data_IF_161562022844
#
_entry.id   IF_161562022844
#
_cell.length_a   1.000
_cell.length_b   1.000
_cell.length_c   1.000
_cell.angle_alpha   90.00
_cell.angle_beta   90.00
_cell.angle_gamma   90.00
#
_symmetry.space_group_name_H-M   'P 1'
#
loop_
_entity.id
_entity.type
_entity.pdbx_description
1 polymer ?
#
# COMPACT_ATOMS: atom_id res chain seq x y z
N UNK A 1 -62.86 -20.19 37.32
CA UNK A 1 -61.61 -21.57 37.22
C UNK A 1 -60.84 -20.65 35.87
N UNK A 2 -61.43 -20.19 35.28
CA UNK A 2 -60.57 -19.93 33.76
C UNK A 2 -59.14 -19.21 34.41
N UNK A 3 -59.63 -18.28 35.33
CA UNK A 3 -57.97 -17.52 35.82
C UNK A 3 -56.87 -18.82 36.24
N UNK A 4 -57.63 -19.95 36.55
CA UNK A 4 -56.00 -21.05 37.10
C UNK A 4 -55.69 -21.07 35.89
N UNK A 5 -56.56 -21.93 35.04
CA UNK A 5 -55.92 -22.48 33.35
C UNK A 5 -55.02 -21.37 32.79
N UNK A 6 -55.45 -20.22 32.52
CA UNK A 6 -54.52 -19.04 32.38
C UNK A 6 -52.99 -18.81 32.83
N UNK A 7 -53.22 -19.28 34.07
CA UNK A 7 -52.32 -19.29 34.99
C UNK A 7 -51.06 -20.16 34.86
N UNK A 8 -51.70 -21.23 34.77
CA UNK A 8 -50.62 -22.53 34.72
C UNK A 8 -49.85 -22.65 32.97
N UNK A 9 -51.00 -22.26 32.23
CA UNK A 9 -50.60 -22.17 30.19
C UNK A 9 -49.23 -20.76 30.58
N UNK A 10 -49.45 -19.66 31.30
CA UNK A 10 -48.49 -18.76 31.15
C UNK A 10 -47.23 -19.26 31.79
N UNK A 11 -47.77 -19.85 32.67
CA UNK A 11 -46.03 -20.36 33.73
C UNK A 11 -45.35 -21.39 33.16
N UNK A 12 -45.93 -22.08 32.27
CA UNK A 12 -45.22 -23.16 31.43
C UNK A 12 -45.19 -22.93 30.48
N UNK A 13 -45.23 -21.51 29.52
CA UNK A 13 -44.62 -20.68 28.35
C UNK A 13 -43.15 -19.79 29.03
N UNK A 14 -43.95 -19.57 30.75
CA UNK A 14 -42.75 -18.44 30.94
C UNK A 14 -41.19 -19.45 31.27
N UNK A 15 -41.59 -20.87 31.48
CA UNK A 15 -40.45 -22.02 31.91
C UNK A 15 -39.80 -22.32 30.49
N UNK A 16 -40.78 -22.44 29.32
CA UNK A 16 -40.25 -22.33 27.75
C UNK A 16 -38.83 -21.20 27.80
N UNK A 17 -39.65 -19.60 28.04
CA UNK A 17 -38.54 -18.71 27.40
C UNK A 17 -37.29 -18.74 28.33
N UNK A 18 -37.44 -19.37 29.65
CA UNK A 18 -35.73 -19.40 30.51
C UNK A 18 -35.49 -20.60 30.12
N UNK A 19 -35.67 -21.68 29.58
CA UNK A 19 -34.65 -22.41 29.26
C UNK A 19 -34.16 -21.90 27.54
N UNK A 20 -34.94 -20.39 27.25
CA UNK A 20 -34.42 -20.28 25.75
C UNK A 20 -34.12 -19.06 26.15
N UNK A 21 -33.11 -18.28 27.44
CA UNK A 21 -33.32 -17.36 27.89
C UNK A 21 -33.61 -16.05 27.29
N UNK A 22 -35.00 -16.28 27.37
CA UNK A 22 -35.49 -14.70 26.74
C UNK A 22 -36.31 -14.62 27.87
N UNK A 23 -36.68 -13.23 27.57
CA UNK A 23 -37.46 -12.42 28.75
C UNK A 23 -38.48 -13.27 29.27
N UNK A 24 -39.07 -13.50 30.82
CA UNK A 24 -40.35 -13.79 30.77
C UNK A 24 -41.70 -12.69 29.94
N UNK A 25 -42.55 -13.42 29.48
CA UNK A 25 -43.46 -13.29 29.23
C UNK A 25 -44.82 -12.89 30.07
N UNK A 26 -45.19 -11.29 29.60
CA UNK A 26 -46.33 -11.31 31.11
C UNK A 26 -47.66 -11.18 30.66
N UNK A 27 -47.93 -11.67 29.60
CA UNK A 27 -49.64 -11.32 28.96
C UNK A 27 -49.43 -12.69 28.37
N UNK A 28 -50.75 -13.66 27.90
CA UNK A 28 -51.31 -13.86 27.33
C UNK A 28 -51.26 -13.81 25.38
N UNK A 29 -51.23 -12.42 25.56
CA UNK A 29 -50.99 -12.01 24.09
C UNK A 29 -49.69 -12.16 23.75
N UNK A 30 -48.45 -12.00 24.68
CA UNK A 30 -47.36 -12.39 24.51
C UNK A 30 -46.92 -13.49 24.12
N UNK A 31 -47.60 -14.82 24.40
CA UNK A 31 -47.92 -16.08 24.31
C UNK A 31 -47.51 -16.44 22.49
N UNK A 32 -48.98 -15.55 22.09
CA UNK A 32 -48.79 -15.60 20.38
C UNK A 32 -47.34 -16.02 20.01
N UNK A 33 -46.16 -15.27 20.29
CA UNK A 33 -45.06 -15.04 19.68
C UNK A 33 -44.56 -16.32 20.03
N UNK A 34 -44.48 -17.43 21.09
CA UNK A 34 -44.09 -18.57 21.10
C UNK A 34 -44.37 -19.73 20.71
N UNK A 35 -45.70 -19.22 20.27
CA UNK A 35 -46.31 -20.40 19.19
C UNK A 35 -45.48 -21.18 18.35
N UNK A 36 -45.08 -20.43 17.05
CA UNK A 36 -44.16 -20.88 15.94
C UNK A 36 -42.80 -21.61 16.69
N UNK A 37 -41.93 -21.08 18.06
CA UNK A 37 -41.02 -21.85 18.62
C UNK A 37 -41.66 -23.25 18.90
N UNK A 38 -42.62 -23.09 19.42
CA UNK A 38 -43.50 -24.52 20.31
C UNK A 38 -43.45 -25.06 19.45
N UNK A 39 -44.43 -24.82 18.04
CA UNK A 39 -44.70 -25.55 17.02
C UNK A 39 -43.30 -26.88 16.79
N UNK A 40 -42.39 -25.95 16.36
CA UNK A 40 -41.13 -26.42 15.81
C UNK A 40 -40.48 -27.38 17.24
N UNK A 41 -40.39 -27.32 18.30
CA UNK A 41 -40.31 -28.08 19.68
C UNK A 41 -40.42 -29.63 19.23
N UNK A 42 -41.72 -29.11 19.27
CA UNK A 42 -42.73 -30.58 19.04
C UNK A 42 -42.31 -31.13 17.51
N UNK A 43 -41.66 -30.86 16.34
CA UNK A 43 -41.74 -31.22 14.94
C UNK A 43 -39.73 -31.68 15.31
N UNK A 44 -39.09 -31.11 16.18
CA UNK A 44 -37.43 -31.84 16.10
C UNK A 44 -37.52 -31.96 17.46
N UNK A 45 -37.95 -31.62 18.77
CA UNK A 45 -37.66 -32.22 20.14
C UNK A 45 -36.78 -31.31 20.39
N UNK A 46 -36.22 -30.47 19.61
CA UNK A 46 -35.71 -29.61 20.35
C UNK A 46 -35.71 -27.86 20.25
N UNK A 47 -35.84 -27.22 21.54
CA UNK A 47 -35.96 -25.80 22.04
C UNK A 47 -34.98 -24.90 21.42
N UNK A 48 -35.46 -24.26 20.13
CA UNK A 48 -34.45 -23.57 19.73
C UNK A 48 -35.04 -22.02 19.13
N UNK A 49 -34.51 -20.96 19.92
CA UNK A 49 -35.13 -19.73 19.31
C UNK A 49 -35.24 -19.59 17.73
N UNK A 50 -36.20 -19.40 17.05
CA UNK A 50 -36.10 -19.04 15.30
C UNK A 50 -37.50 -17.80 15.66
N UNK A 51 -37.36 -16.14 15.34
CA UNK A 51 -38.28 -16.09 14.97
C UNK A 51 -38.77 -15.75 13.70
N UNK A 52 -39.62 -16.10 13.76
CA UNK A 52 -40.30 -16.37 12.23
C UNK A 52 -41.03 -14.88 11.79
N UNK A 53 -40.76 -14.25 12.19
CA UNK A 53 -41.82 -12.52 12.02
C UNK A 53 -42.76 -12.82 10.54
N UNK A 54 -42.27 -14.11 9.79
CA UNK A 54 -43.73 -13.91 8.93
C UNK A 54 -44.32 -15.35 9.28
N UNK A 55 -44.45 -15.69 10.65
CA UNK A 55 -45.01 -16.93 10.92
C UNK A 55 -46.88 -16.57 10.59
N UNK A 56 -47.59 -17.27 10.13
CA UNK A 56 -49.33 -17.35 10.32
C UNK A 56 -49.82 -18.03 10.89
N UNK A 57 -50.95 -17.57 11.67
CA UNK A 57 -51.79 -18.73 12.75
C UNK A 57 -52.67 -19.68 11.95
N UNK A 58 -52.55 -19.21 10.65
CA UNK A 58 -52.90 -20.39 9.46
C UNK A 58 -51.79 -21.68 9.64
N UNK A 59 -50.45 -21.37 9.79
CA UNK A 59 -49.45 -22.50 9.44
C UNK A 59 -49.72 -23.30 11.06
N UNK A 60 -50.04 -22.27 12.19
CA UNK A 60 -50.16 -23.27 13.00
C UNK A 60 -51.66 -24.07 13.53
N UNK A 61 -52.51 -23.60 12.76
CA UNK A 61 -53.66 -24.64 12.66
C UNK A 61 -53.08 -25.67 11.54
N UNK A 62 -52.91 -25.69 10.35
CA UNK A 62 -53.18 -26.60 9.79
C UNK A 62 -51.97 -27.57 10.16
N UNK A 63 -50.95 -27.01 10.99
CA UNK A 63 -49.92 -28.14 12.08
C UNK A 63 -50.68 -29.02 12.73
N UNK A 64 -51.26 -28.28 13.71
CA UNK A 64 -52.75 -29.03 14.52
C UNK A 64 -53.41 -29.79 14.08
N UNK A 65 -54.00 -29.35 12.76
CA UNK A 65 -55.24 -30.20 11.88
C UNK A 65 -54.58 -31.28 11.18
N UNK A 66 -53.31 -31.39 10.88
CA UNK A 66 -52.49 -32.18 9.96
C UNK A 66 -52.86 -33.68 11.54
N UNK A 67 -52.16 -33.00 12.49
CA UNK A 67 -51.91 -34.42 13.99
C UNK A 67 -53.25 -34.99 14.82
N UNK A 68 -53.95 -33.79 14.98
CA UNK A 68 -55.39 -34.18 15.22
C UNK A 68 -56.70 -34.54 14.71
N UNK A 69 -56.70 -34.41 13.34
CA UNK A 69 -57.88 -34.19 11.99
C UNK A 69 -58.77 -33.21 12.54
N UNK A 70 -58.94 -33.37 11.26
CA UNK A 70 -59.97 -32.32 11.11
C UNK A 70 -61.15 -31.83 11.62
N UNK A 71 -61.98 -33.12 12.17
CA UNK A 71 -62.93 -32.95 13.74
C UNK A 71 -62.18 -31.80 15.22
N UNK A 72 -61.30 -32.22 14.95
CA UNK A 72 -60.82 -31.19 16.76
C UNK A 72 -60.52 -29.69 16.25
N UNK A 73 -60.15 -29.85 15.20
CA UNK A 73 -59.72 -28.47 14.84
C UNK A 73 -60.88 -27.13 14.39
N UNK A 74 -62.27 -28.11 13.76
CA UNK A 74 -63.43 -27.18 14.18
C UNK A 74 -63.69 -26.13 15.38
N UNK A 75 -63.25 -26.22 16.40
CA UNK A 75 -63.01 -25.84 17.30
C UNK A 75 -62.85 -24.52 17.82
N UNK A 76 -61.29 -24.59 16.57
CA UNK A 76 -60.24 -23.69 16.80
C UNK A 76 -60.69 -22.19 15.78
N UNK A 77 -60.46 -20.97 16.33
CA UNK A 77 -60.38 -19.95 15.16
C UNK A 77 -59.41 -19.13 14.86
N UNK A 78 -58.54 -19.42 13.83
CA UNK A 78 -57.32 -18.76 13.68
C UNK A 78 -57.39 -17.25 13.80
N UNK A 79 -58.58 -16.77 12.86
CA UNK A 79 -58.74 -15.77 12.40
C UNK A 79 -58.82 -14.56 14.17
N UNK A 80 -59.59 -15.40 15.35
CA UNK A 80 -59.89 -14.53 16.48
C UNK A 80 -58.26 -14.95 17.22
N UNK A 81 -57.23 -15.75 17.07
CA UNK A 81 -55.90 -15.59 17.46
C UNK A 81 -55.47 -14.06 16.63
N UNK A 82 -55.45 -13.95 15.46
CA UNK A 82 -54.85 -13.39 14.95
C UNK A 82 -55.59 -11.85 15.43
N UNK A 83 -56.55 -11.90 16.03
CA UNK A 83 -57.45 -10.61 16.82
C UNK A 83 -57.12 -10.49 18.61
N UNK A 84 -56.17 -11.51 19.38
CA UNK A 84 -55.53 -11.25 20.23
C UNK A 84 -56.80 -11.54 21.40
N UNK A 85 -57.70 -12.73 20.70
CA UNK A 85 -58.61 -13.44 21.27
C UNK A 85 -57.92 -14.47 22.65
N UNK A 86 -57.65 -13.69 23.88
CA UNK A 86 -57.30 -14.78 25.11
C UNK A 86 -57.49 -16.10 24.96
N UNK A 87 -58.79 -16.14 24.94
CA UNK A 87 -59.62 -17.68 25.19
C UNK A 87 -59.16 -18.79 23.91
N UNK A 88 -58.77 -18.24 22.69
CA UNK A 88 -58.82 -19.09 21.57
C UNK A 88 -56.85 -19.28 21.50
N UNK A 89 -56.29 -17.73 22.05
CA UNK A 89 -54.56 -18.07 22.04
C UNK A 89 -54.73 -19.06 23.10
N UNK A 90 -55.47 -19.34 24.23
CA UNK A 90 -55.46 -20.92 25.11
C UNK A 90 -55.80 -21.73 24.09
N UNK A 91 -56.71 -22.15 23.99
CA UNK A 91 -57.68 -23.14 22.83
C UNK A 91 -56.27 -23.61 21.92
N UNK A 92 -55.39 -22.91 21.44
CA UNK A 92 -54.20 -23.06 20.66
C UNK A 92 -52.68 -23.22 21.17
N UNK A 93 -52.68 -22.82 22.86
CA UNK A 93 -51.26 -23.36 23.13
C UNK A 93 -51.88 -24.99 24.01
N UNK A 94 -53.09 -24.80 24.14
CA UNK A 94 -53.47 -26.19 24.62
C UNK A 94 -53.10 -27.45 24.11
N UNK A 95 -54.13 -27.15 22.41
CA UNK A 95 -53.84 -28.15 21.07
C UNK A 95 -52.72 -28.55 20.84
N UNK A 96 -51.40 -27.66 20.70
CA UNK A 96 -49.91 -27.73 21.27
C UNK A 96 -49.14 -28.41 22.15
N UNK A 97 -49.93 -28.11 23.61
CA UNK A 97 -49.69 -29.17 24.38
C UNK A 97 -49.91 -30.41 24.32
N UNK A 98 -50.86 -31.21 24.04
CA UNK A 98 -51.66 -32.19 23.65
C UNK A 98 -50.92 -32.86 22.76
N UNK A 99 -50.45 -32.37 21.57
CA UNK A 99 -49.53 -32.52 20.39
C UNK A 99 -48.42 -33.16 20.80
N UNK A 100 -48.00 -32.07 21.69
CA UNK A 100 -46.40 -32.28 22.53
C UNK A 100 -46.32 -33.78 23.05
N UNK A 101 -47.00 -33.72 24.00
CA UNK A 101 -47.37 -34.74 24.90
C UNK A 101 -47.18 -36.21 23.80
N UNK A 102 -47.97 -35.75 23.25
CA UNK A 102 -48.57 -37.82 22.29
C UNK A 102 -47.11 -37.41 21.51
N UNK A 103 -46.02 -36.89 21.21
CA UNK A 103 -44.83 -36.52 20.51
C UNK A 103 -43.52 -37.31 20.82
N UNK A 104 -44.03 -36.02 21.98
CA UNK A 104 -42.38 -35.81 22.69
C UNK A 104 -42.66 -36.16 24.30
N UNK A 105 -42.98 -36.86 24.73
CA UNK A 105 -43.59 -37.64 26.21
C UNK A 105 -42.67 -37.43 27.27
N UNK A 106 -41.25 -37.87 26.99
CA UNK A 106 -40.43 -37.78 27.77
C UNK A 106 -39.85 -36.40 27.95
N UNK A 107 -39.59 -35.64 26.78
CA UNK A 107 -39.40 -33.80 27.36
C UNK A 107 -40.66 -33.05 28.21
N UNK A 108 -41.59 -33.65 27.34
CA UNK A 108 -42.78 -32.98 28.31
C UNK A 108 -42.87 -33.61 29.46
N UNK A 109 -43.14 -34.66 30.68
CA UNK A 109 -42.94 -35.09 31.07
C UNK A 109 -41.61 -34.34 32.25
N UNK A 110 -40.43 -34.78 31.91
CA UNK A 110 -39.02 -33.79 32.35
C UNK A 110 -39.94 -32.29 32.14
N UNK A 111 -40.27 -31.49 31.52
CA UNK A 111 -40.60 -30.27 31.44
C UNK A 111 -41.86 -29.58 33.11
N UNK A 112 -42.60 -30.93 32.81
CA UNK A 112 -43.63 -30.89 33.92
C UNK A 112 -42.72 -30.92 35.02
N UNK A 113 -41.45 -31.62 35.31
CA UNK A 113 -40.83 -31.86 36.52
C UNK A 113 -40.27 -30.61 37.18
N UNK A 114 -39.30 -29.96 36.09
CA UNK A 114 -38.86 -28.59 36.43
C UNK A 114 -40.13 -27.79 36.42
N UNK A 115 -41.17 -27.49 35.84
CA UNK A 115 -42.44 -26.78 36.71
C UNK A 115 -43.15 -27.02 37.98
N UNK A 116 -42.94 -28.36 38.40
CA UNK A 116 -43.71 -28.73 39.34
C UNK A 116 -42.24 -28.00 40.51
N UNK A 117 -40.77 -28.38 40.61
CA UNK A 117 -40.10 -27.65 41.46
C UNK A 117 -40.25 -26.42 41.49
N UNK A 118 -40.63 -25.18 40.42
CA UNK A 118 -40.79 -23.69 40.66
C UNK A 118 -41.57 -23.24 41.01
N UNK A 119 -43.42 -23.88 41.07
CA UNK A 119 -44.38 -23.60 41.50
C UNK A 119 -45.16 -24.49 41.99
N UNK A 120 -44.67 -24.66 43.19
CA UNK A 120 -45.27 -25.70 43.84
C UNK A 120 -46.95 -25.87 44.11
N UNK A 121 -47.46 -27.06 43.66
CA UNK A 121 -48.99 -27.12 43.54
C UNK A 121 -49.62 -27.07 42.92
N UNK A 122 -49.09 -26.63 41.48
CA UNK A 122 -50.61 -26.30 40.58
C UNK A 122 -50.64 -26.99 39.35
N UNK A 123 -49.89 -27.79 38.91
CA UNK A 123 -49.58 -28.34 37.43
C UNK A 123 -50.12 -29.79 37.18
N UNK A 124 -50.46 -30.47 38.86
CA UNK A 124 -51.61 -31.88 38.82
C UNK A 124 -52.11 -31.99 37.73
N UNK A 125 -52.75 -31.17 36.97
CA UNK A 125 -54.01 -31.14 36.45
C UNK A 125 -53.42 -31.19 34.76
N UNK A 126 -52.25 -31.18 34.42
CA UNK A 126 -51.55 -31.31 32.54
C UNK A 126 -50.86 -32.81 33.14
N UNK A 127 -51.20 -33.24 33.88
CA UNK A 127 -50.83 -34.96 33.79
C UNK A 127 -51.65 -35.93 34.09
N UNK A 128 -53.17 -35.05 34.48
CA UNK A 128 -54.21 -35.66 34.40
C UNK A 128 -54.35 -36.36 33.19
N UNK A 129 -53.94 -36.24 31.84
CA UNK A 129 -54.36 -36.45 30.54
C UNK A 129 -53.66 -37.84 30.24
N UNK A 130 -53.20 -38.05 31.41
CA UNK A 130 -52.65 -39.78 31.00
C UNK A 130 -53.56 -41.12 31.05
N UNK A 131 -55.02 -40.82 31.12
CA UNK A 131 -56.17 -41.62 32.00
C UNK A 131 -57.06 -41.91 30.55
N UNK A 132 -56.66 -41.63 29.58
CA UNK A 132 -57.62 -41.70 28.02
C UNK A 132 -57.16 -42.45 27.14
N UNK A 133 -57.39 -43.63 26.42
CA UNK A 133 -56.97 -44.45 25.33
C UNK A 133 -56.57 -43.79 24.31
N UNK A 134 -55.59 -43.41 23.95
CA UNK A 134 -54.90 -42.28 22.59
C UNK A 134 -55.31 -42.57 21.40
N UNK A 135 -56.58 -42.86 21.00
CA UNK A 135 -56.92 -43.05 19.77
C UNK A 135 -58.09 -42.29 19.35
N UNK A 136 -58.81 -41.37 19.98
CA UNK A 136 -59.85 -40.35 19.65
C UNK A 136 -59.64 -39.12 19.74
N UNK A 137 -60.21 -38.80 18.68
CA UNK A 137 -60.22 -37.12 18.55
C UNK A 137 -61.45 -36.62 19.60
N UNK A 138 -61.92 -37.24 20.46
CA UNK A 138 -63.54 -36.67 20.76
C UNK A 138 -63.51 -36.37 22.39
N UNK A 139 -62.33 -36.39 22.88
CA UNK A 139 -61.91 -35.78 24.06
C UNK A 139 -61.83 -34.04 24.18
N UNK A 140 -60.91 -33.31 23.29
CA UNK A 140 -60.82 -32.38 23.17
C UNK A 140 -61.93 -31.73 23.12
N UNK A 141 -62.87 -31.63 22.67
CA UNK A 141 -64.12 -30.80 22.70
C UNK A 141 -64.66 -31.65 24.27
N UNK A 142 -64.61 -32.47 25.15
CA UNK A 142 -65.24 -32.58 26.75
C UNK A 142 -64.76 -31.73 27.75
N UNK A 143 -63.04 -31.94 27.70
CA UNK A 143 -62.39 -31.05 28.47
C UNK A 143 -62.69 -29.60 28.04
N UNK A 144 -62.44 -29.29 27.22
CA UNK A 144 -63.23 -27.68 26.59
C UNK A 144 -64.68 -27.21 27.74
N UNK A 145 -65.47 -28.21 27.72
CA UNK A 145 -66.83 -27.88 27.86
C UNK A 145 -66.88 -27.86 29.33
N UNK A 146 -66.09 -28.84 29.80
CA UNK A 146 -66.14 -28.97 31.78
C UNK A 146 -64.79 -27.74 32.33
N UNK A 147 -64.51 -27.10 31.71
CA UNK A 147 -63.75 -25.25 32.11
C UNK A 147 -65.04 -24.50 32.18
N UNK A 148 -66.16 -24.54 31.33
CA UNK A 148 -66.86 -23.36 30.91
C UNK A 148 -68.52 -23.47 32.14
N UNK A 149 -68.44 -24.16 32.33
CA UNK A 149 -70.07 -24.59 33.24
C UNK A 149 -69.83 -24.76 34.79
N UNK A 150 -69.82 -23.74 36.09
CA UNK A 150 -70.48 -23.58 37.07
C UNK A 150 -71.07 -22.58 37.62
N UNK A 151 -72.37 -22.33 37.79
CA UNK A 151 -73.12 -21.14 38.62
C UNK A 151 -74.06 -21.48 39.78
N UNK A 152 -74.12 -20.88 40.91
CA UNK A 152 -74.76 -21.47 41.80
C UNK A 152 -75.79 -21.30 42.29
N UNK A 153 -76.82 -21.40 42.82
CA UNK A 153 -78.05 -21.11 43.13
C UNK A 153 -78.51 -21.88 44.60
N UNK A 154 -78.82 -20.55 45.60
CA UNK A 154 -79.10 -21.09 46.73
C UNK A 154 -80.86 -20.91 47.37
N UNK A 155 -81.75 -21.50 47.07
CA UNK A 155 -83.01 -21.19 47.80
C UNK A 155 -82.85 -21.34 49.51
N UNK A 156 -83.06 -20.87 50.19
CA UNK A 156 -83.26 -20.81 51.68
C UNK A 156 -84.61 -20.42 51.88
N UNK A 157 -85.96 -21.74 52.22
CA UNK A 157 -86.99 -21.60 52.70
C UNK A 157 -86.95 -21.31 54.36
N UNK A 158 -87.84 -20.86 54.94
CA UNK A 158 -87.97 -20.55 56.27
C UNK A 158 -89.18 -21.17 56.55
N UNK A 159 -90.02 -22.30 57.11
CA UNK A 159 -91.37 -22.49 57.63
C UNK A 159 -91.62 -21.76 59.21
N UNK A 160 -92.92 -21.49 59.09
CA UNK A 160 -92.83 -21.14 60.44
C UNK A 160 -94.35 -22.13 60.60
N UNK A 161 -94.62 -22.66 62.45
CA UNK A 161 -95.61 -22.76 63.00
C UNK A 161 -95.73 -22.18 64.36
N UNK A 162 -96.59 -22.39 65.09
CA UNK A 162 -97.03 -21.60 65.87
C UNK A 162 -96.96 -22.29 67.54
N UNK A 163 -95.81 -21.02 68.55
CA UNK A 163 -95.68 -21.79 69.95
C UNK A 163 -96.14 -20.47 70.75
N UNK A 164 -96.32 -21.05 72.03
CA UNK A 164 -96.69 -20.15 73.40
C UNK A 164 -96.73 -18.52 73.45
N UNK A 165 -97.68 -17.75 73.54
CA UNK A 165 -97.75 -16.45 73.77
C UNK A 165 -96.45 -15.72 74.97
N UNK A 166 -96.19 -16.40 75.87
CA UNK A 166 -94.81 -15.99 76.95
C UNK A 166 -93.46 -16.35 75.51
N UNK A 167 -93.11 -17.01 75.04
CA UNK A 167 -91.77 -17.45 74.55
C UNK A 167 -92.34 -16.10 72.95
N UNK A 168 -93.38 -15.65 72.83
CA UNK A 168 -93.58 -14.83 71.37
C UNK A 168 -93.02 -13.63 71.78
N UNK A 169 -92.91 -13.17 73.00
CA UNK A 169 -92.54 -11.94 73.58
C UNK A 169 -90.86 -12.01 73.95
N UNK A 170 -90.39 -12.88 74.24
CA UNK A 170 -88.88 -13.53 74.31
C UNK A 170 -88.37 -13.51 72.72
N UNK A 171 -89.28 -14.28 71.79
CA UNK A 171 -89.09 -14.42 70.29
C UNK A 171 -88.46 -12.85 69.96
N UNK A 172 -90.03 -11.96 69.84
CA UNK A 172 -89.88 -10.88 69.29
C UNK A 172 -89.01 -9.61 69.81
N UNK A 173 -88.51 -9.89 71.41
CA UNK A 173 -87.41 -8.92 72.01
C UNK A 173 -85.96 -9.62 71.26
N UNK A 174 -85.60 -11.13 71.17
CA UNK A 174 -84.57 -11.31 70.02
C UNK A 174 -84.99 -11.13 68.58
N UNK A 175 -85.99 -11.06 67.95
CA UNK A 175 -86.08 -10.29 66.93
C UNK A 175 -85.52 -8.58 66.56
N UNK A 176 -86.05 -7.93 67.63
CA UNK A 176 -85.15 -6.73 67.82
C UNK A 176 -84.25 -6.40 67.43
N UNK A 177 -83.30 -7.70 68.98
CA UNK A 177 -81.97 -7.60 68.57
C UNK A 177 -81.71 -7.47 67.23
N UNK A 178 -81.42 -9.08 66.88
CA UNK A 178 -81.41 -9.66 65.85
C UNK A 178 -81.83 -8.59 64.49
N UNK A 179 -82.58 -7.70 64.44
CA UNK A 179 -82.85 -6.50 63.69
C UNK A 179 -82.37 -5.22 63.87
N UNK A 180 -81.86 -4.91 64.69
CA UNK A 180 -80.76 -4.05 65.03
C UNK A 180 -79.46 -4.56 64.74
N UNK A 181 -79.17 -5.49 64.85
CA UNK A 181 -77.86 -5.78 64.33
C UNK A 181 -77.72 -6.55 62.90
N UNK A 182 -78.90 -6.39 62.42
CA UNK A 182 -78.98 -6.47 61.07
C UNK A 182 -78.57 -5.22 60.12
N UNK A 183 -79.07 -4.31 61.03
CA UNK A 183 -79.30 -3.16 60.39
C UNK A 183 -77.88 -2.06 60.69
N UNK A 184 -77.10 -2.31 61.69
CA UNK A 184 -75.80 -2.03 62.16
C UNK A 184 -74.80 -3.05 60.97
N UNK A 185 -75.17 -4.40 60.79
CA UNK A 185 -74.03 -5.30 59.69
C UNK A 185 -74.58 -4.00 58.35
N UNK A 186 -75.42 -4.11 57.87
CA UNK A 186 -76.31 -3.04 57.17
C UNK A 186 -75.32 -1.90 56.25
N UNK A 187 -75.58 -0.87 57.67
CA UNK A 187 -74.90 0.41 57.41
C UNK A 187 -73.30 -0.37 57.59
N UNK A 188 -72.60 -0.97 57.92
CA UNK A 188 -71.24 -1.38 58.20
C UNK A 188 -70.95 -1.66 56.53
N UNK A 189 -71.67 -2.49 55.75
CA UNK A 189 -71.39 -3.17 54.69
C UNK A 189 -71.88 -1.73 53.57
N UNK A 190 -72.09 -0.48 53.82
CA UNK A 190 -72.76 0.36 52.98
C UNK A 190 -70.86 1.47 53.12
N UNK A 191 -70.52 1.38 54.64
CA UNK A 191 -69.23 2.32 54.56
C UNK A 191 -68.39 1.82 53.75
N UNK A 192 -68.47 0.52 54.00
CA UNK A 192 -66.95 -0.67 53.26
C UNK A 192 -67.68 -0.31 51.75
N UNK A 193 -68.78 -0.34 51.43
CA UNK A 193 -69.23 -0.19 49.53
C UNK A 193 -68.67 1.40 49.21
N UNK A 194 -68.78 2.25 49.72
CA UNK A 194 -68.07 3.62 49.78
C UNK A 194 -66.65 4.09 49.53
N UNK A 195 -66.15 2.98 50.26
CA UNK A 195 -64.48 3.01 50.40
C UNK A 195 -64.08 2.18 49.37
N UNK A 196 -64.83 1.50 49.06
CA UNK A 196 -64.29 0.46 47.46
C UNK A 196 -64.44 1.06 46.31
N UNK A 197 -65.84 1.79 46.47
CA UNK A 197 -66.19 2.80 45.35
C UNK A 197 -65.10 3.83 45.34
N UNK A 198 -64.22 4.53 46.04
CA UNK A 198 -63.81 5.37 46.40
C UNK A 198 -61.65 4.90 46.03
N UNK A 199 -61.67 3.82 45.78
CA UNK A 199 -60.86 2.52 45.76
C UNK A 199 -60.56 2.37 44.31
N UNK A 200 -61.90 2.31 43.67
CA UNK A 200 -61.79 1.67 42.29
C UNK A 200 -61.63 2.60 41.41
N UNK A 201 -62.66 3.95 41.68
CA UNK A 201 -62.23 5.33 41.37
C UNK A 201 -60.49 5.82 40.87
N UNK A 202 -59.61 5.76 42.39
CA UNK A 202 -58.41 5.59 42.15
C UNK A 202 -57.62 5.04 41.70
N UNK A 203 -57.98 3.98 41.38
CA UNK A 203 -56.93 2.33 40.60
C UNK A 203 -57.37 3.13 38.80
N UNK A 204 -58.94 3.01 38.61
CA UNK A 204 -59.36 3.15 37.21
C UNK A 204 -58.57 4.56 36.99
N UNK A 205 -58.30 6.07 37.64
CA UNK A 205 -57.41 7.09 37.36
C UNK A 205 -55.77 6.71 37.32
N UNK A 206 -55.40 5.55 37.74
CA UNK A 206 -53.98 5.59 38.02
C UNK A 206 -53.97 4.34 36.76
N UNK A 207 -55.22 3.74 36.45
CA UNK A 207 -55.11 3.04 34.85
C UNK A 207 -55.08 4.02 33.37
N UNK A 208 -55.76 5.13 33.96
CA UNK A 208 -55.71 6.28 32.84
C UNK A 208 -54.23 6.79 32.18
N UNK A 209 -53.58 7.17 33.26
CA UNK A 209 -52.87 7.70 33.48
C UNK A 209 -51.22 6.51 33.23
N UNK A 210 -51.12 5.17 33.28
CA UNK A 210 -50.85 4.39 33.02
C UNK A 210 -50.59 4.16 31.62
N UNK A 211 -51.76 4.02 30.78
CA UNK A 211 -52.29 3.66 29.51
C UNK A 211 -51.68 4.93 28.45
N UNK A 212 -51.62 6.08 29.34
CA UNK A 212 -51.17 7.51 28.50
C UNK A 212 -49.68 7.76 28.68
N UNK A 213 -48.65 6.96 29.56
CA UNK A 213 -47.42 6.98 29.71
C UNK A 213 -47.17 5.69 28.64
N UNK A 214 -47.77 4.85 28.80
CA UNK A 214 -47.33 3.37 27.66
C UNK A 214 -47.95 4.49 26.33
N UNK A 215 -48.96 5.11 26.03
CA UNK A 215 -48.62 5.32 24.51
C UNK A 215 -47.54 6.43 24.33
N UNK A 216 -47.43 7.50 25.04
CA UNK A 216 -45.96 8.06 24.98
C UNK A 216 -44.80 7.37 25.24
N UNK A 217 -44.58 6.35 25.88
CA UNK A 217 -43.07 5.70 25.40
C UNK A 217 -43.17 4.61 23.92
N UNK A 218 -44.05 4.02 23.80
CA UNK A 218 -44.35 3.14 21.87
C UNK A 218 -44.02 4.60 21.18
N UNK A 219 -44.63 5.81 21.32
CA UNK A 219 -44.18 7.10 20.26
C UNK A 219 -42.77 7.53 20.56
N UNK A 220 -42.27 7.54 21.41
CA UNK A 220 -40.75 7.88 21.61
C UNK A 220 -39.85 6.66 21.09
N UNK A 221 -40.60 5.36 21.66
CA UNK A 221 -39.69 4.06 20.74
C UNK A 221 -39.53 4.47 19.18
N UNK A 222 -40.72 4.59 18.32
CA UNK A 222 -40.90 4.80 16.94
C UNK A 222 -39.76 5.82 16.42
N UNK A 223 -40.18 6.76 17.13
CA UNK A 223 -38.75 7.78 16.88
C UNK A 223 -37.83 7.88 16.89
N UNK A 224 -36.96 7.21 18.14
CA UNK A 224 -36.00 6.30 18.30
C UNK A 224 -35.55 5.50 17.58
N UNK A 225 -36.35 4.53 16.93
CA UNK A 225 -35.97 3.44 15.66
C UNK A 225 -36.28 4.25 14.31
N UNK A 226 -36.46 5.33 13.85
CA UNK A 226 -36.59 5.71 12.98
C UNK A 226 -35.24 6.86 12.92
N UNK A 227 -35.02 7.19 13.97
CA UNK A 227 -33.80 7.57 14.13
C UNK A 227 -32.44 7.06 14.09
N UNK A 228 -32.42 5.46 14.51
CA UNK A 228 -31.14 4.74 14.17
C UNK A 228 -31.46 3.99 12.78
N UNK A 229 -32.71 4.04 11.78
CA UNK A 229 -32.76 4.06 10.92
C UNK A 229 -32.14 4.74 9.87
N UNK A 230 -32.05 6.28 10.45
CA UNK A 230 -31.26 7.53 9.18
C UNK A 230 -29.80 7.01 9.60
N UNK A 231 -29.54 6.61 11.14
CA UNK A 231 -27.95 6.67 10.97
C UNK A 231 -27.50 5.78 10.59
N UNK A 232 -28.04 4.66 10.73
CA UNK A 232 -27.41 3.16 10.17
C UNK A 232 -27.46 3.44 8.14
N UNK A 233 -28.53 4.20 7.73
CA UNK A 233 -28.00 4.58 6.39
C UNK A 233 -27.25 5.60 6.28
N UNK A 234 -26.91 6.87 6.89
CA UNK A 234 -26.08 7.49 6.75
C UNK A 234 -24.90 6.71 7.26
N UNK A 235 -24.19 5.83 8.23
CA UNK A 235 -22.76 5.17 8.49
C UNK A 235 -22.69 3.96 7.10
N UNK A 236 -23.85 3.90 6.34
CA UNK A 236 -23.22 2.64 5.18
C UNK A 236 -22.80 3.63 3.83
N UNK A 237 -23.51 4.91 4.28
CA UNK A 237 -23.03 6.62 2.74
C UNK A 237 -21.46 6.39 2.99
N UNK A 238 -20.95 6.65 4.10
CA UNK A 238 -19.63 6.95 4.93
C UNK A 238 -18.59 5.95 4.54
N UNK A 239 -18.83 4.90 4.93
CA UNK A 239 -18.27 3.72 4.75
C UNK A 239 -18.17 3.39 2.93
N UNK A 240 -19.02 3.95 2.45
CA UNK A 240 -19.36 3.27 0.90
C UNK A 240 -18.23 4.13 0.42
N UNK A 241 -18.26 5.92 0.91
CA UNK A 241 -17.39 6.70 0.69
C UNK A 241 -15.61 6.09 0.74
N UNK A 242 -15.52 5.83 2.16
CA UNK A 242 -13.91 5.65 2.80
C UNK A 242 -14.03 4.52 2.15
N UNK A 243 -14.69 3.58 1.38
CA UNK A 243 -13.91 2.35 0.51
C UNK A 243 -13.75 3.26 -0.99
N UNK A 244 -14.58 4.10 -1.39
CA UNK A 244 -13.99 4.58 -2.66
C UNK A 244 -12.73 5.31 -2.26
N UNK A 245 -12.58 5.94 -1.34
CA UNK A 245 -11.31 6.85 -1.08
C UNK A 245 -9.68 5.86 -0.79
N UNK A 246 -10.30 4.97 -0.01
CA UNK A 246 -9.24 3.74 -0.38
C UNK A 246 -9.25 2.98 -1.54
N UNK A 247 -9.55 2.88 -2.71
CA UNK A 247 -9.65 2.42 -3.71
C UNK A 247 -8.32 3.48 -4.26
N UNK A 248 -9.15 5.10 -4.62
CA UNK A 248 -8.57 5.92 -5.15
C UNK A 248 -7.35 6.65 -4.75
N UNK A 249 -7.18 5.93 -3.28
CA UNK A 249 -5.43 6.05 -2.63
C UNK A 249 -4.46 5.23 -3.39
N UNK A 250 -5.06 3.97 -3.15
CA UNK A 250 -4.22 2.48 -4.33
C UNK A 250 -4.01 3.01 -5.40
N UNK A 251 -4.90 3.75 -6.38
CA UNK A 251 -4.45 3.83 -7.65
C UNK A 251 -3.43 4.80 -7.73
N UNK A 252 -3.19 6.18 -7.17
CA UNK A 252 -2.87 7.19 -6.62
C UNK A 252 -1.11 6.23 -6.47
N UNK A 253 -1.49 5.45 -5.44
CA UNK A 253 0.19 5.20 -4.74
C UNK A 253 0.68 4.09 -6.32
N UNK A 254 0.33 3.39 -6.85
CA UNK A 254 0.70 2.89 -8.19
C UNK A 254 1.11 3.86 -9.31
N UNK A 255 0.15 4.82 -9.04
CA UNK A 255 0.62 6.07 -10.30
C UNK A 255 2.34 6.53 -9.81
N UNK A 256 2.11 6.93 -8.44
CA UNK A 256 3.75 7.53 -7.66
C UNK A 256 4.36 6.52 -7.84
N UNK A 257 4.13 5.42 -8.01
CA UNK A 257 5.78 4.36 -7.96
C UNK A 257 5.86 4.41 -9.27
N UNK A 258 4.81 3.97 -10.50
CA UNK A 258 5.48 4.31 -11.77
C UNK A 258 6.19 5.50 -12.01
N UNK A 259 5.48 6.34 -12.03
CA UNK A 259 6.38 7.86 -12.37
C UNK A 259 7.65 7.78 -11.42
N UNK A 260 8.12 7.66 -9.90
CA UNK A 260 9.04 7.56 -9.40
C UNK A 260 10.06 6.58 -10.45
N UNK A 261 9.58 5.42 -10.47
CA UNK A 261 10.74 4.35 -10.90
C UNK A 261 10.76 4.68 -12.70
N UNK A 262 10.15 5.76 -13.24
CA UNK A 262 10.52 6.26 -14.84
C UNK A 262 11.54 7.06 -14.36
N UNK A 263 11.10 8.20 -13.24
CA UNK A 263 11.99 9.04 -13.33
C UNK A 263 13.33 8.71 -12.89
N UNK A 264 13.36 7.65 -11.85
CA UNK A 264 14.70 7.16 -11.64
C UNK A 264 15.06 6.48 -13.09
N UNK A 265 15.12 5.79 -13.64
CA UNK A 265 15.29 5.24 -14.87
C UNK A 265 15.61 6.31 -15.98
N UNK A 266 15.28 7.61 -16.22
CA UNK A 266 15.01 8.86 -17.06
C UNK A 266 16.63 9.40 -16.00
N UNK A 267 17.22 9.67 -14.90
CA UNK A 267 18.11 10.09 -14.16
C UNK A 267 19.20 9.23 -14.58
N UNK A 268 18.90 7.87 -14.23
CA UNK A 268 20.31 6.73 -14.49
C UNK A 268 20.43 6.96 -15.76
N UNK A 269 19.95 7.17 -16.87
CA UNK A 269 20.34 7.49 -18.31
C UNK A 269 21.22 8.42 -18.38
N UNK A 270 20.50 9.40 -18.39
CA UNK A 270 20.75 11.03 -18.42
C UNK A 270 22.14 10.95 -17.35
N UNK A 271 22.54 10.33 -16.30
CA UNK A 271 23.69 9.70 -15.66
C UNK A 271 24.86 9.74 -16.32
N UNK A 272 24.43 8.50 -16.85
CA UNK A 272 25.13 7.40 -17.86
C UNK A 272 25.62 8.25 -18.92
N UNK A 273 25.08 9.41 -20.06
CA UNK A 273 25.15 9.97 -21.14
C UNK A 273 26.05 11.02 -21.00
N UNK A 274 25.54 11.25 -19.98
CA UNK A 274 26.62 13.16 -19.48
C UNK A 274 27.85 12.03 -19.00
N UNK A 275 28.34 10.89 -18.04
CA UNK A 275 29.62 10.22 -17.84
C UNK A 275 30.17 10.01 -18.94
N UNK A 276 29.46 9.31 -20.21
CA UNK A 276 29.82 8.90 -21.47
C UNK A 276 30.58 10.44 -21.87
N UNK A 277 30.28 11.63 -22.20
CA UNK A 277 30.50 13.15 -22.63
C UNK A 277 31.75 13.46 -21.99
N UNK A 278 31.31 13.09 -20.51
CA UNK A 278 32.93 13.58 -20.08
C UNK A 278 33.91 13.04 -20.30
N UNK A 279 33.75 11.40 -20.38
CA UNK A 279 34.72 10.78 -21.04
C UNK A 279 35.88 10.89 -22.36
N UNK A 280 34.45 11.21 -23.47
CA UNK A 280 34.78 12.30 -24.89
C UNK A 280 35.25 13.44 -24.52
N UNK A 281 35.21 14.14 -23.43
CA UNK A 281 35.91 15.76 -23.76
C UNK A 281 37.38 15.27 -22.78
N UNK A 282 37.30 14.32 -21.76
CA UNK A 282 38.93 14.09 -22.02
C UNK A 282 39.75 13.46 -22.63
N UNK A 283 38.93 12.17 -23.40
CA UNK A 283 39.71 12.31 -24.23
C UNK A 283 40.46 13.36 -25.63
N UNK A 284 39.66 14.77 -25.84
CA UNK A 284 39.64 15.23 -26.63
C UNK A 284 40.84 15.76 -26.29
N UNK A 285 40.53 16.18 -25.01
CA UNK A 285 41.93 17.59 -24.19
C UNK A 285 43.49 16.47 -23.95
N UNK A 286 42.92 15.57 -23.70
CA UNK A 286 44.79 14.04 -24.36
C UNK A 286 44.90 14.58 -25.91
N UNK A 287 44.33 14.63 -26.67
CA UNK A 287 44.32 15.05 -28.25
C UNK A 287 44.88 16.30 -28.01
N UNK A 288 44.00 16.93 -27.47
CA UNK A 288 44.61 18.76 -27.62
C UNK A 288 46.13 19.10 -27.28
N UNK A 289 46.56 18.41 -26.10
CA UNK A 289 47.69 18.47 -25.39
C UNK A 289 48.85 17.94 -26.31
N UNK A 290 48.53 17.09 -27.36
CA UNK A 290 49.47 16.18 -27.92
C UNK A 290 49.31 16.94 -29.58
N UNK A 291 48.54 17.90 -30.24
CA UNK A 291 48.75 18.59 -31.30
C UNK A 291 49.15 19.52 -30.50
N UNK A 292 49.19 20.08 -29.32
CA UNK A 292 50.39 21.63 -29.21
C UNK A 292 51.55 21.26 -29.08
N UNK A 293 51.49 19.68 -28.20
CA UNK A 293 53.29 19.54 -28.29
C UNK A 293 53.75 19.34 -29.88
N UNK A 294 53.04 18.78 -31.04
CA UNK A 294 53.37 18.49 -32.19
C UNK A 294 53.69 20.11 -32.41
N UNK A 295 52.48 20.92 -32.40
CA UNK A 295 53.00 22.81 -32.89
C UNK A 295 54.25 23.39 -32.69
N UNK A 296 54.44 22.92 -31.08
CA UNK A 296 55.68 23.77 -30.59
C UNK A 296 57.57 23.04 -31.11
N UNK A 297 57.05 21.75 -31.49
CA UNK A 297 58.26 20.86 -32.18
C UNK A 297 58.45 21.04 -33.68
N UNK A 298 57.18 21.25 -34.34
CA UNK A 298 57.30 21.98 -35.72
C UNK A 298 57.56 23.13 -35.64
N UNK A 299 57.49 24.34 -34.59
CA UNK A 299 58.04 26.03 -34.56
C UNK A 299 59.40 25.68 -34.27
N UNK A 300 60.64 24.61 -33.93
CA UNK A 300 61.55 24.77 -33.18
C UNK A 300 61.86 24.18 -34.83
N UNK A 301 61.70 23.11 -35.48
CA UNK A 301 61.94 22.88 -36.39
C UNK A 301 61.93 23.65 -37.98
N UNK A 302 60.90 24.84 -37.93
CA UNK A 302 60.71 25.51 -38.80
C UNK A 302 61.85 26.94 -38.78
N UNK A 303 62.25 26.66 -37.20
CA UNK A 303 63.28 27.55 -36.41
C UNK A 303 64.51 27.48 -37.15
N UNK A 304 65.50 26.31 -37.09
CA UNK A 304 66.07 25.16 -37.73
C UNK A 304 65.75 25.31 -39.08
N UNK A 305 64.99 25.25 -40.07
CA UNK A 305 65.41 25.53 -41.81
C UNK A 305 65.69 26.98 -41.63
N UNK A 306 64.85 27.94 -40.71
CA UNK A 306 64.96 29.28 -40.98
C UNK A 306 66.50 29.65 -40.88
N UNK A 307 67.20 29.43 -40.12
CA UNK A 307 68.78 29.10 -39.82
C UNK A 307 69.68 28.36 -40.96
N UNK A 308 69.29 27.41 -41.41
CA UNK A 308 69.77 26.94 -42.56
C UNK A 308 69.67 27.40 -43.73
N UNK A 309 68.42 28.03 -44.24
CA UNK A 309 68.57 28.60 -45.55
C UNK A 309 69.27 29.87 -45.55
N UNK A 310 69.44 30.85 -44.09
CA UNK A 310 70.45 32.02 -44.04
C UNK A 310 71.74 31.22 -44.26
N UNK A 311 72.44 30.35 -43.23
CA UNK A 311 73.18 29.98 -43.68
C UNK A 311 73.64 29.42 -45.45
N UNK A 312 72.64 29.11 -46.36
CA UNK A 312 72.71 28.60 -47.59
C UNK A 312 72.87 29.82 -48.24
N UNK A 313 72.29 30.60 -47.87
CA UNK A 313 71.76 31.62 -48.43
C UNK A 313 73.06 32.68 -48.61
N UNK A 314 74.12 32.95 -47.61
CA UNK A 314 75.38 33.02 -47.01
C UNK A 314 76.15 32.23 -47.73
N UNK A 315 76.73 31.17 -48.07
CA UNK A 315 77.65 30.24 -48.54
C UNK A 315 77.10 30.62 -50.51
N UNK A 316 76.34 30.62 -50.76
CA UNK A 316 75.92 31.40 -52.38
C UNK A 316 76.52 32.31 -52.78
N UNK A 317 76.24 33.55 -51.63
CA UNK A 317 76.68 34.80 -51.87
C UNK A 317 78.45 34.66 -51.83
N UNK A 318 78.98 33.74 -50.86
CA UNK A 318 80.36 33.57 -50.94
C UNK A 318 81.00 32.70 -52.38
N UNK A 319 79.71 32.01 -52.88
CA UNK A 319 80.40 31.26 -54.13
C UNK A 319 80.44 32.30 -55.32
N UNK A 320 78.95 32.89 -55.38
CA UNK A 320 79.67 34.20 -56.32
C UNK A 320 80.22 35.38 -56.73
N UNK A 321 80.76 35.30 -55.34
CA UNK A 321 81.78 36.68 -54.93
C UNK A 321 83.54 35.80 -55.34
N UNK A 322 83.43 35.01 -54.54
CA UNK A 322 84.78 33.86 -55.66
C UNK A 322 84.64 33.64 -56.92
N UNK A 323 83.97 33.65 -57.33
CA UNK A 323 83.28 33.42 -59.00
C UNK A 323 83.40 34.58 -59.48
N UNK A 324 83.06 35.51 -59.55
CA UNK A 324 83.34 37.02 -60.14
C UNK A 324 85.11 37.40 -59.49
N UNK A 325 85.51 36.65 -58.26
CA UNK A 325 87.35 37.17 -58.32
C UNK A 325 87.75 36.14 -58.82
N UNK A 326 87.54 35.37 -59.66
CA UNK A 326 88.57 33.96 -60.38
C UNK A 326 88.14 34.34 -61.80
N UNK A 327 86.66 35.29 -62.18
CA UNK A 327 86.39 35.60 -63.44
C UNK A 327 87.59 37.16 -63.97
N UNK A 328 87.53 37.60 -62.41
CA UNK A 328 88.27 38.99 -62.61
C UNK A 328 90.15 38.68 -62.85
N UNK A 329 90.97 37.77 -62.29
CA UNK A 329 91.51 36.76 -62.34
C UNK A 329 92.10 36.60 -63.49
N UNK A 330 91.09 35.58 -64.07
CA UNK A 330 91.10 34.46 -65.63
C UNK A 330 91.64 36.08 -66.64
N UNK A 331 90.41 37.04 -66.57
CA UNK A 331 90.44 38.51 -67.80
C UNK A 331 92.01 38.59 -67.22
N UNK A 332 92.47 38.48 -66.28
CA UNK A 332 94.04 39.52 -65.93
C UNK A 332 95.05 38.95 -66.63
N UNK A 333 94.96 37.59 -66.63
CA UNK A 333 96.01 36.19 -66.97
C UNK A 333 95.60 36.21 -68.65
N UNK A 334 94.60 36.41 -69.10
CA UNK A 334 94.95 36.65 -70.11
C UNK A 334 95.13 38.10 -71.40
N UNK A 335 95.24 38.94 -69.98
CA UNK A 335 95.89 40.48 -70.65
C UNK A 335 97.24 39.76 -70.88
N UNK A 336 97.94 39.35 -69.55
CA UNK A 336 99.11 39.03 -69.47
C UNK A 336 99.67 38.12 -70.35
N UNK A 337 98.63 37.21 -70.76
CA UNK A 337 99.31 36.32 -71.72
C UNK A 337 99.35 37.11 -72.84
N UNK A 338 98.55 37.75 -73.42
CA UNK A 338 98.74 38.62 -74.96
C UNK A 338 100.15 39.84 -74.77
N UNK A 339 100.34 40.28 -73.44
CA UNK A 339 101.09 41.00 -73.01
C UNK A 339 102.76 40.31 -73.21
N UNK A 340 102.58 38.70 -72.94
CA UNK A 340 103.40 38.11 -73.13
C UNK A 340 103.85 37.10 -74.26
N UNK A 341 102.43 37.54 -75.11
CA UNK A 341 103.24 37.20 -76.77
C UNK A 341 103.29 38.43 -77.23
N UNK A 342 102.98 39.38 -76.82
CA UNK A 342 103.60 40.55 -77.60
C UNK A 342 105.53 40.87 -77.72
N UNK A 343 105.42 40.78 -76.33
CA UNK A 343 106.64 40.62 -75.80
C UNK A 343 108.01 39.71 -76.29
N UNK A 344 107.33 38.18 -76.72
CA UNK A 344 107.98 37.16 -77.23
C UNK A 344 108.29 37.55 -78.68
N UNK A 345 107.08 38.51 -79.60
CA UNK A 345 107.06 38.39 -80.99
C UNK A 345 108.41 39.84 -80.89
N UNK A 346 108.23 40.94 -79.97
CA UNK A 346 109.56 42.39 -80.15
C UNK A 346 110.46 41.41 -79.99
N UNK A 347 110.91 40.14 -78.74
CA UNK A 347 111.89 39.48 -78.32
C UNK A 347 112.64 38.69 -79.43
N UNK A 348 111.84 38.10 -80.12
CA UNK A 348 112.08 37.28 -81.45
C UNK A 348 112.46 38.25 -82.69
N UNK A 349 111.98 39.48 -82.47
CA UNK A 349 112.09 40.46 -83.72
C UNK A 349 113.41 41.40 -83.40
N UNK A 350 113.57 41.61 -82.45
CA UNK A 350 115.58 42.27 -81.88
C UNK A 350 115.99 41.13 -82.02
N UNK A 351 115.98 40.05 -81.59
CA UNK A 351 116.93 38.91 -81.92
C UNK A 351 116.84 38.66 -83.26
N UNK A 352 116.03 38.81 -84.25
CA UNK A 352 116.16 38.94 -85.41
C UNK A 352 116.95 40.27 -86.40
N UNK A 353 117.34 41.12 -85.59
CA UNK A 353 117.72 42.54 -85.69
C UNK A 353 118.95 42.31 -85.38
N UNK A 354 119.31 42.01 -84.29
CA UNK A 354 120.64 40.93 -83.66
C UNK A 354 121.47 40.30 -84.42
N UNK A 355 120.84 39.02 -85.40
CA UNK A 355 121.39 38.85 -86.14
C UNK A 355 121.47 39.30 -87.56
N UNK A 356 120.80 39.87 -87.86
CA UNK A 356 120.96 41.22 -89.01
C UNK A 356 122.16 42.22 -88.84
N UNK A 357 122.22 41.99 -87.86
CA UNK A 357 122.88 42.83 -86.92
C UNK A 357 124.69 42.36 -87.13
N UNK A 358 124.60 41.09 -86.72
CA UNK A 358 126.04 39.70 -86.85
C UNK A 358 125.98 39.62 -88.30
N UNK A 359 124.88 39.79 -89.56
CA UNK A 359 125.22 39.51 -90.42
C UNK A 359 125.64 40.34 -91.62
N UNK A 360 125.42 41.91 -90.96
CA UNK A 360 126.06 43.03 -91.18
C UNK A 360 127.55 43.93 -90.42
N UNK A 361 127.85 42.17 -89.63
CA UNK A 361 128.88 42.44 -88.51
C UNK A 361 129.62 41.52 -88.66
N UNK A 362 130.10 40.89 -89.91
CA UNK A 362 130.64 39.59 -90.89
C UNK A 362 131.73 40.23 -91.75
N UNK A 363 131.99 41.36 -91.47
CA UNK A 363 133.30 42.09 -92.08
C UNK A 363 134.40 42.56 -90.98
N UNK A 364 134.37 42.15 -89.40
CA UNK A 364 135.01 42.31 -88.71
C UNK A 364 135.29 41.51 -87.25
N UNK A 365 136.55 40.72 -87.29
CA UNK A 365 136.78 39.84 -86.29
C UNK A 365 136.64 40.22 -85.35
N UNK A 366 136.21 40.25 -84.14
CA UNK A 366 136.63 38.91 -82.78
C UNK A 366 135.73 39.66 -82.21
N UNK A 367 135.74 37.47 -81.70
CA UNK A 367 135.02 36.73 -80.76
C UNK A 367 135.60 37.42 -79.35
N UNK A 368 134.64 36.69 -78.74
CA UNK A 368 134.24 36.09 -77.35
C UNK A 368 133.27 36.22 -76.24
N UNK A 369 132.23 35.16 -76.83
CA UNK A 369 131.32 34.09 -76.27
C UNK A 369 131.47 34.38 -74.48
N UNK A 370 130.23 34.17 -74.10
CA UNK A 370 129.80 33.14 -73.92
C UNK A 370 129.58 32.40 -71.86
N UNK A 371 128.91 32.24 -71.28
CA UNK A 371 128.41 31.32 -70.21
C UNK A 371 126.42 31.89 -70.35
N UNK A 372 125.71 30.82 -70.29
CA UNK A 372 125.39 29.86 -69.57
C UNK A 372 124.11 30.02 -68.45
N UNK A 373 123.18 29.28 -69.32
CA UNK A 373 122.24 28.73 -68.16
C UNK A 373 121.97 28.59 -67.04
N UNK A 374 120.38 29.23 -66.51
CA UNK A 374 119.64 27.74 -65.72
C UNK A 374 120.29 27.35 -64.66
N UNK A 375 119.61 27.65 -63.40
CA UNK A 375 119.26 27.32 -62.27
C UNK A 375 117.55 27.49 -61.85
N UNK A 376 116.79 26.90 -61.66
CA UNK A 376 116.02 26.35 -60.63
C UNK A 376 115.05 27.21 -59.92
N UNK A 377 113.74 26.71 -59.97
CA UNK A 377 112.20 27.16 -59.29
C UNK A 377 112.69 27.27 -57.60
N UNK A 378 112.20 28.42 -57.05
CA UNK A 378 111.31 27.69 -55.90
C UNK A 378 110.45 29.48 -55.51
N UNK A 379 109.36 28.70 -55.25
CA UNK A 379 108.41 29.20 -54.41
C UNK A 379 108.50 30.43 -53.69
N UNK A 380 107.03 31.13 -54.66
CA UNK A 380 105.94 31.98 -53.51
C UNK A 380 105.32 32.05 -52.26
N UNK A 381 106.25 33.30 -51.74
CA UNK A 381 105.45 33.01 -50.32
C UNK A 381 104.66 34.25 -49.95
N UNK A 382 103.74 33.43 -50.04
CA UNK A 382 102.65 34.95 -49.59
C UNK A 382 102.43 34.58 -48.09
N UNK A 383 102.77 35.40 -47.84
CA UNK A 383 102.64 35.67 -46.10
C UNK A 383 101.22 35.92 -45.47
N UNK A 384 100.58 35.12 -44.94
CA UNK A 384 99.84 34.85 -43.52
C UNK A 384 98.54 36.39 -43.83
N UNK A 385 97.20 36.15 -43.84
CA UNK A 385 96.83 36.25 -42.66
C UNK A 385 95.27 35.38 -42.25
N UNK A 386 95.85 34.07 -41.28
CA UNK A 386 94.88 33.07 -41.20
C UNK A 386 95.25 32.69 -39.86
N UNK A 387 95.66 33.68 -38.52
CA UNK A 387 95.52 33.46 -37.19
C UNK A 387 94.06 33.76 -36.80
N UNK A 388 93.19 32.90 -36.36
CA UNK A 388 91.75 32.48 -35.43
C UNK A 388 90.91 31.04 -35.72
N UNK A 389 91.37 30.32 -35.21
CA UNK A 389 91.11 28.73 -34.98
C UNK A 389 91.69 27.85 -34.26
N UNK A 390 91.84 28.22 -33.12
CA UNK A 390 92.60 27.24 -32.10
C UNK A 390 92.41 27.34 -31.02
N UNK A 391 90.93 28.17 -30.54
CA UNK A 391 90.10 27.79 -29.04
C UNK A 391 88.93 27.37 -29.44
N UNK A 392 88.79 26.22 -30.17
CA UNK A 392 87.83 25.31 -30.23
C UNK A 392 88.08 23.70 -30.02
N UNK A 393 88.97 23.02 -29.66
CA UNK A 393 89.20 21.84 -29.17
C UNK A 393 89.32 21.65 -27.71
N UNK A 394 89.56 22.40 -26.95
CA UNK A 394 89.25 22.26 -25.62
C UNK A 394 87.45 22.38 -24.82
N UNK A 395 87.10 22.78 -25.59
CA UNK A 395 85.53 23.22 -25.49
C UNK A 395 84.59 21.88 -25.56
N UNK A 396 85.04 20.91 -26.59
CA UNK A 396 84.30 20.13 -27.00
C UNK A 396 84.53 18.53 -25.71
N UNK A 397 85.99 18.45 -25.64
CA UNK A 397 86.19 17.68 -24.20
C UNK A 397 85.08 17.76 -23.26
N UNK A 398 84.36 18.97 -22.50
CA UNK A 398 83.62 18.87 -21.50
C UNK A 398 82.32 19.06 -21.60
N UNK A 399 81.99 18.99 -23.28
CA UNK A 399 80.34 18.91 -23.45
C UNK A 399 80.07 17.42 -23.76
N UNK A 400 81.25 16.70 -24.07
CA UNK A 400 81.11 15.31 -23.96
C UNK A 400 81.04 13.89 -22.83
N UNK A 401 82.20 15.11 -21.91
CA UNK A 401 81.94 13.91 -20.42
C UNK A 401 80.60 14.21 -19.94
N UNK A 402 80.04 16.09 -20.09
CA UNK A 402 78.76 15.69 -19.67
C UNK A 402 77.24 15.31 -20.44
N UNK A 403 77.64 14.95 -21.73
CA UNK A 403 76.85 14.26 -22.11
C UNK A 403 76.95 12.94 -22.13
N UNK A 404 78.10 12.14 -21.76
CA UNK A 404 78.32 10.68 -21.09
C UNK A 404 78.08 10.57 -19.81
N UNK A 405 77.79 11.78 -18.76
CA UNK A 405 76.85 11.69 -17.40
C UNK A 405 76.17 11.25 -17.80
N UNK A 406 75.47 12.38 -18.37
CA UNK A 406 73.59 12.55 -18.58
C UNK A 406 73.50 11.06 -19.05
N UNK A 407 73.97 10.41 -19.87
CA UNK A 407 73.56 9.01 -20.76
C UNK A 407 73.67 7.74 -19.66
N UNK A 408 74.91 8.33 -18.68
CA UNK A 408 74.42 7.02 -17.42
C UNK A 408 73.52 6.90 -16.73
N UNK A 409 73.56 8.31 -16.00
CA UNK A 409 72.03 8.55 -15.35
C UNK A 409 70.96 8.65 -16.16
N UNK A 410 70.54 8.64 -17.10
CA UNK A 410 69.12 7.84 -17.96
C UNK A 410 69.05 6.53 -17.99
N UNK A 411 70.43 6.14 -18.53
CA UNK A 411 70.06 4.43 -18.38
C UNK A 411 70.27 4.17 -16.76
N UNK A 412 70.57 4.43 -15.18
CA UNK A 412 70.39 3.94 -14.21
C UNK A 412 68.62 4.74 -14.52
N UNK A 413 67.88 5.43 -14.70
CA UNK A 413 66.31 5.79 -13.63
C UNK A 413 66.04 4.63 -15.06
N UNK A 414 66.35 4.61 -16.28
CA UNK A 414 65.52 3.23 -17.22
C UNK A 414 65.72 1.86 -16.40
N UNK A 415 66.91 1.48 -15.95
CA UNK A 415 66.92 0.34 -14.33
C UNK A 415 66.05 0.22 -13.46
N UNK A 416 65.95 1.47 -12.93
CA UNK A 416 64.83 1.71 -11.58
C UNK A 416 63.42 1.56 -11.83
N UNK A 417 63.10 2.36 -13.25
CA UNK A 417 61.56 2.36 -13.85
C UNK A 417 61.32 0.61 -14.18
N UNK A 418 62.21 0.09 -15.21
CA UNK A 418 62.51 -2.14 -15.60
C UNK A 418 61.73 -2.45 -14.23
N UNK A 419 62.65 -2.06 -13.04
CA UNK A 419 62.21 -2.62 -11.51
C UNK A 419 60.94 -2.29 -11.45
N UNK A 420 60.76 -1.34 -11.11
CA UNK A 420 59.72 -0.82 -10.63
C UNK A 420 58.46 -1.45 -11.17
N UNK A 421 58.32 -1.27 -12.41
CA UNK A 421 57.37 -2.00 -13.68
C UNK A 421 57.01 -3.68 -12.96
N UNK A 422 58.64 -4.43 -13.14
CA UNK A 422 58.08 -5.57 -12.77
C UNK A 422 57.56 -5.86 -11.13
N UNK A 423 57.75 -4.95 -10.42
CA UNK A 423 57.30 -5.18 -8.63
C UNK A 423 55.71 -4.85 -8.68
N UNK A 424 54.99 -3.92 -9.78
CA UNK A 424 53.95 -3.59 -9.78
C UNK A 424 53.52 -4.97 -10.93
N UNK A 425 53.80 -5.45 -11.92
CA UNK A 425 53.25 -6.99 -12.47
C UNK A 425 53.45 -7.92 -11.64
N UNK A 426 54.08 -8.13 -10.74
CA UNK A 426 53.85 -9.20 -9.50
C UNK A 426 53.12 -9.18 -8.31
N UNK A 427 52.39 -7.81 -8.15
CA UNK A 427 51.47 -7.40 -7.32
C UNK A 427 49.93 -7.66 -7.55
N UNK A 428 50.16 -7.47 -9.34
CA UNK A 428 48.60 -7.86 -9.69
C UNK A 428 48.39 -9.32 -10.17
N UNK A 429 49.20 -9.93 -9.35
CA UNK A 429 49.23 -11.75 -10.08
C UNK A 429 48.81 -12.12 -8.58
N UNK A 430 48.55 -11.90 -7.63
CA UNK A 430 47.43 -12.27 -5.93
C UNK A 430 46.43 -11.74 -6.26
#
# INVERSE_FOLDING_TARGET
>A
MELEANGVLLSFMNLLTAELQIEEIFSFEEVRCLIPIFIKMIQTGELTFKSDFNFKFNDAFEFIKNDLGDKAVQLLRPENVDNGDKQEIANFVFALLFIFQRKEKGKFDQLCEKLDEKNGSKIFQLKTLENSDTRSPLQFTTILTEFSSKTFNSNIQVFSSPLNQKEKDEEINQFKIKAAEFEAKFKQIEAINDKLNEQLGSIQNEFIDLENKLEKLKQAEIEKQGTIDLLTVQLREVTDELETSHYNNSQLQRELKSLNERNSRALQKSANDLKSKEDEVRLLYIRLDALVKQITENDVSENKLKFLEQQIANQQGNIEELRIGLEQALDRANIAETELIKYKRLHNNNIKQQKIFKKFILDSDNSISLHDDLISCRTSENHSYLENSSDHIDSQSGEFAKLKTRLELIQYEKIELEKSFVNIFCFLKF
#
